data_IF_272224374390
#
_entry.id   IF_272224374390
#
_cell.length_a   1.000
_cell.length_b   1.000
_cell.length_c   1.000
_cell.angle_alpha   90.00
_cell.angle_beta   90.00
_cell.angle_gamma   90.00
#
_symmetry.space_group_name_H-M   'P 1'
#
loop_
_entity.id
_entity.type
_entity.pdbx_description
1 polymer ?
#
# COMPACT_ATOMS: atom_id res chain seq x y z
N UNK A 1 -4.94 6.71 -13.38
CA UNK A 1 -3.39 7.18 -12.48
C UNK A 1 -2.67 5.97 -12.75
N UNK A 2 -2.79 5.02 -12.15
CA UNK A 2 -1.53 3.67 -12.32
C UNK A 2 -1.05 3.14 -13.67
N UNK A 3 -2.64 3.42 -14.46
CA UNK A 3 -1.82 2.60 -16.07
C UNK A 3 -0.86 3.52 -16.25
N UNK A 4 -1.19 5.29 -16.15
CA UNK A 4 0.01 6.00 -16.76
C UNK A 4 1.23 5.95 -15.86
N UNK A 5 1.52 6.12 -14.63
CA UNK A 5 2.18 6.61 -13.78
C UNK A 5 3.38 4.83 -13.48
N UNK A 6 2.82 3.94 -13.87
CA UNK A 6 3.27 2.16 -13.46
C UNK A 6 3.71 1.79 -14.97
N UNK A 7 2.06 1.70 -15.89
CA UNK A 7 2.53 0.65 -16.78
C UNK A 7 2.93 1.33 -18.23
N UNK A 8 2.68 2.64 -18.20
CA UNK A 8 2.94 3.19 -19.71
C UNK A 8 4.44 3.96 -19.13
N UNK A 9 4.52 4.51 -18.57
CA UNK A 9 5.84 5.03 -18.04
C UNK A 9 7.19 4.10 -18.21
N UNK A 10 6.65 2.58 -17.93
CA UNK A 10 7.37 1.99 -17.80
C UNK A 10 8.42 1.62 -16.28
N UNK A 11 7.95 2.41 -15.60
CA UNK A 11 8.00 1.72 -13.91
C UNK A 11 7.90 3.00 -13.27
N UNK A 12 7.82 4.37 -13.75
CA UNK A 12 8.75 5.95 -13.37
C UNK A 12 8.26 6.08 -12.33
N UNK A 13 7.11 5.73 -11.73
CA UNK A 13 6.68 5.73 -9.92
C UNK A 13 7.09 4.64 -8.85
N UNK A 14 7.54 3.84 -9.54
CA UNK A 14 8.13 2.41 -8.64
C UNK A 14 9.36 2.48 -8.30
N UNK A 15 9.83 2.46 -6.42
CA UNK A 15 11.19 3.02 -6.35
C UNK A 15 11.76 1.68 -6.56
N UNK A 16 13.01 1.95 -6.04
CA UNK A 16 14.35 0.87 -6.69
C UNK A 16 14.44 -0.33 -7.89
N UNK A 17 13.60 0.16 -8.73
CA UNK A 17 13.57 -0.72 -10.16
C UNK A 17 13.93 0.54 -11.18
N UNK A 18 14.78 0.05 -11.83
CA UNK A 18 15.28 0.58 -13.17
C UNK A 18 14.09 0.93 -14.21
N UNK A 19 13.98 2.08 -14.72
CA UNK A 19 13.27 2.68 -15.35
C UNK A 19 13.61 2.06 -16.74
N UNK A 20 12.86 0.94 -17.34
CA UNK A 20 12.43 0.64 -18.68
C UNK A 20 13.18 1.70 -19.65
N UNK A 21 14.20 1.53 -20.36
CA UNK A 21 14.35 2.38 -21.68
C UNK A 21 12.95 2.82 -22.67
N UNK A 22 12.81 1.14 -23.41
CA UNK A 22 11.38 1.25 -23.92
C UNK A 22 10.69 1.18 -23.32
N UNK A 23 9.69 2.44 -23.45
CA UNK A 23 8.02 2.33 -23.06
C UNK A 23 7.01 2.37 -23.73
N UNK A 24 6.01 2.81 -23.50
CA UNK A 24 4.58 2.69 -24.15
C UNK A 24 4.10 1.78 -24.54
N UNK A 25 2.84 1.79 -24.98
CA UNK A 25 2.09 0.91 -24.57
C UNK A 25 2.86 -0.46 -25.94
N UNK A 26 3.39 0.23 -26.82
CA UNK A 26 3.82 -1.09 -27.66
C UNK A 26 4.79 -1.99 -27.09
N UNK A 27 6.06 -1.47 -26.19
CA UNK A 27 7.04 -1.83 -25.55
C UNK A 27 6.81 -2.44 -24.46
N UNK A 28 5.69 -1.92 -23.74
CA UNK A 28 5.16 -2.44 -22.57
C UNK A 28 4.14 -3.87 -22.18
N UNK A 29 3.48 -3.60 -23.57
CA UNK A 29 2.23 -4.18 -23.90
C UNK A 29 2.40 -5.63 -24.75
N UNK A 30 2.98 -5.11 -25.89
CA UNK A 30 3.32 -6.20 -27.38
C UNK A 30 5.02 -6.80 -26.99
N UNK A 31 5.47 -6.21 -26.27
CA UNK A 31 6.82 -6.78 -25.59
C UNK A 31 6.71 -7.13 -24.13
N UNK A 32 5.53 -8.14 -23.89
CA UNK A 32 5.27 -7.88 -22.64
C UNK A 32 6.13 -8.30 -21.64
N UNK A 33 6.20 -6.83 -21.17
CA UNK A 33 7.00 -7.01 -19.33
C UNK A 33 6.70 -7.32 -18.33
N UNK A 34 6.11 -9.10 -18.12
CA UNK A 34 5.31 -9.82 -17.13
C UNK A 34 6.01 -9.85 -15.75
N UNK A 35 7.09 -8.88 -15.46
CA UNK A 35 7.41 -8.51 -14.15
C UNK A 35 6.80 -7.50 -13.68
N UNK A 36 6.93 -6.39 -15.16
CA UNK A 36 6.02 -4.82 -14.70
C UNK A 36 4.57 -5.25 -14.73
N UNK A 37 3.99 -5.54 -15.50
CA UNK A 37 2.43 -6.06 -15.59
C UNK A 37 2.05 -7.01 -14.34
N UNK A 38 2.98 -7.83 -13.67
CA UNK A 38 2.51 -8.63 -12.45
C UNK A 38 2.34 -7.21 -11.03
N UNK A 39 3.58 -6.74 -11.12
CA UNK A 39 3.20 -5.98 -10.37
C UNK A 39 1.70 -4.75 -10.56
N UNK A 40 2.05 -4.27 -11.47
CA UNK A 40 0.86 -3.15 -12.55
C UNK A 40 -0.77 -3.99 -11.59
N UNK A 41 -0.99 -5.18 -11.82
CA UNK A 41 -1.97 -5.91 -11.37
C UNK A 41 -2.10 -6.19 -9.94
N UNK A 42 -1.06 -6.04 -9.37
CA UNK A 42 -0.80 -6.49 -7.87
C UNK A 42 -1.30 -5.35 -7.28
N UNK A 43 -0.70 -3.94 -7.48
CA UNK A 43 -1.37 -2.67 -7.01
C UNK A 43 -2.93 -2.56 -7.73
N UNK A 44 -3.27 -2.79 -9.10
CA UNK A 44 -4.67 -2.85 -8.98
C UNK A 44 -5.54 -3.20 -8.27
N UNK A 45 -5.06 -4.93 -7.81
CA UNK A 45 -5.69 -5.33 -6.99
C UNK A 45 -5.82 -5.04 -5.82
N UNK A 46 -4.80 -4.51 -4.87
CA UNK A 46 -4.56 -3.76 -3.55
C UNK A 46 -5.88 -2.83 -3.68
N UNK A 47 -5.15 -1.57 -5.01
CA UNK A 47 -6.00 -0.51 -4.78
C UNK A 47 -8.10 -0.89 -5.28
N UNK A 48 -8.21 -1.88 -5.66
CA UNK A 48 -9.80 -2.38 -5.79
C UNK A 48 -10.04 -2.58 -4.67
N UNK A 49 -9.77 -3.70 -4.04
CA UNK A 49 -9.77 -4.20 -2.51
C UNK A 49 -9.98 -3.07 -1.61
N UNK A 50 -9.28 -1.94 -1.89
CA UNK A 50 -9.07 -0.82 -1.23
C UNK A 50 -10.44 0.49 -0.90
N UNK A 51 -10.82 0.89 -2.01
CA UNK A 51 -11.47 1.32 -2.60
C UNK A 51 -13.32 0.22 -2.35
N UNK A 52 -13.22 -0.63 -2.38
CA UNK A 52 -14.30 -1.52 -2.18
C UNK A 52 -14.43 -1.28 -0.38
N UNK A 53 -13.57 -1.36 -0.08
CA UNK A 53 -13.50 -1.47 1.89
C UNK A 53 -13.89 -0.13 2.21
N UNK A 54 -13.19 1.14 1.63
CA UNK A 54 -13.71 2.38 1.71
C UNK A 54 -14.74 2.59 1.41
N UNK A 55 -15.39 2.25 0.44
CA UNK A 55 -17.13 2.04 0.04
C UNK A 55 -18.48 1.52 0.95
N UNK A 56 -17.62 0.23 1.33
CA UNK A 56 -18.55 -0.51 2.48
C UNK A 56 -18.80 0.77 3.71
N UNK A 57 -17.51 1.55 4.45
CA UNK A 57 -17.21 1.16 5.10
C UNK A 57 -18.01 3.14 5.47
N UNK A 58 -17.84 3.60 4.45
CA UNK A 58 -18.66 4.76 3.56
C UNK A 58 -20.28 4.46 4.10
N UNK A 59 -20.45 3.41 3.67
CA UNK A 59 -22.44 2.66 3.78
C UNK A 59 -22.44 2.13 4.74
N UNK A 60 -21.82 2.20 5.90
CA UNK A 60 -21.52 1.71 7.24
C UNK A 60 -21.79 0.02 7.26
N UNK A 61 -21.23 -0.66 6.33
CA UNK A 61 -20.67 -1.91 6.15
C UNK A 61 -19.76 -2.43 6.97
N UNK A 62 -19.54 -3.71 7.37
CA UNK A 62 -18.26 -4.11 8.15
C UNK A 62 -18.30 -4.87 6.93
N UNK A 63 -16.73 -4.98 6.67
CA UNK A 63 -16.16 -5.54 6.04
C UNK A 63 -16.23 -7.65 6.24
N UNK A 64 -16.34 -8.57 5.40
CA UNK A 64 -16.86 -9.62 6.05
C UNK A 64 -15.35 -9.98 6.36
N UNK A 65 -15.09 -10.94 7.32
CA UNK A 65 -14.09 -11.78 8.14
C UNK A 65 -13.64 -12.66 6.97
N UNK A 66 -14.36 -13.03 6.21
CA UNK A 66 -13.95 -14.52 4.79
C UNK A 66 -13.16 -13.75 3.87
N UNK A 67 -13.71 -12.25 3.66
CA UNK A 67 -13.51 -11.22 2.57
C UNK A 67 -12.17 -11.30 2.87
N UNK A 68 -11.90 -10.31 4.43
CA UNK A 68 -10.59 -10.08 5.16
C UNK A 68 -9.53 -10.62 4.71
N UNK A 69 -9.87 -12.33 5.24
CA UNK A 69 -8.64 -13.19 5.37
C UNK A 69 -8.19 -13.90 3.99
N UNK A 70 -9.10 -14.00 3.26
CA UNK A 70 -8.87 -14.48 1.62
C UNK A 70 -7.78 -12.92 0.96
N UNK A 71 -8.62 -11.72 1.04
CA UNK A 71 -7.32 -10.86 0.71
C UNK A 71 -5.81 -11.02 1.19
N UNK A 72 -6.01 -11.11 2.65
CA UNK A 72 -4.85 -11.16 3.31
C UNK A 72 -3.80 -12.23 2.59
N UNK A 73 -4.49 -13.59 2.15
CA UNK A 73 -3.63 -14.35 2.42
C UNK A 73 -3.16 -14.38 0.62
N UNK A 74 -4.01 -13.67 -0.26
CA UNK A 74 -3.87 -13.45 -1.62
C UNK A 74 -2.31 -12.56 -1.32
N UNK A 75 -2.81 -11.54 -0.69
CA UNK A 75 -1.72 -10.74 -0.43
C UNK A 75 -0.15 -11.22 -0.06
N UNK A 76 -0.33 -12.10 1.14
CA UNK A 76 1.36 -12.95 2.14
C UNK A 76 1.45 -13.88 0.94
N UNK A 77 0.27 -14.65 -0.02
CA UNK A 77 0.99 -15.48 -0.46
C UNK A 77 2.04 -15.05 -2.62
N UNK A 78 1.24 -14.32 -3.03
CA UNK A 78 1.74 -13.30 -3.97
C UNK A 78 3.18 -13.25 -4.18
N UNK A 79 3.68 -12.96 -3.37
CA UNK A 79 5.43 -12.55 -3.39
C UNK A 79 6.21 -13.94 -3.02
N UNK A 80 5.44 -14.80 -2.70
CA UNK A 80 6.06 -16.60 -2.09
C UNK A 80 6.04 -16.75 -3.52
N UNK A 81 4.97 -17.10 -4.45
CA UNK A 81 4.56 -17.19 -5.57
C UNK A 81 5.87 -16.44 -6.98
N UNK A 82 5.78 -15.27 -6.84
CA UNK A 82 5.90 -14.38 -7.76
C UNK A 82 7.30 -13.83 -7.19
N UNK A 83 8.14 -13.80 -6.56
CA UNK A 83 9.31 -13.04 -5.69
C UNK A 83 9.48 -11.46 -6.46
N UNK A 84 9.46 -11.41 -7.65
CA UNK A 84 9.11 -9.89 -8.76
C UNK A 84 8.21 -9.01 -7.99
N UNK A 85 7.71 -9.58 -7.42
CA UNK A 85 6.43 -8.53 -6.50
C UNK A 85 6.47 -7.46 -5.69
N UNK A 86 8.13 -8.34 -5.34
CA UNK A 86 8.83 -7.45 -4.13
C UNK A 86 9.85 -6.14 -4.48
N UNK A 87 9.58 -5.25 -4.06
CA UNK A 87 10.02 -4.11 -5.05
C UNK A 87 11.25 -3.46 -3.78
N UNK A 88 10.90 -3.52 -2.29
CA UNK A 88 11.28 -3.46 -1.01
C UNK A 88 11.84 -4.24 -0.24
N UNK A 89 12.78 -4.95 0.29
CA UNK A 89 12.68 -5.91 0.96
C UNK A 89 12.66 -5.51 2.52
N UNK A 90 12.01 -6.31 3.32
CA UNK A 90 11.50 -6.05 4.59
C UNK A 90 12.63 -4.95 5.04
N UNK A 91 14.29 -5.26 5.04
CA UNK A 91 15.34 -4.65 5.54
C UNK A 91 16.01 -5.08 5.07
N UNK A 92 16.51 -2.83 3.85
CA UNK A 92 16.94 -2.80 3.06
C UNK A 92 18.64 -2.23 3.87
N UNK A 93 18.82 -1.87 4.78
CA UNK A 93 20.05 -2.15 5.60
C UNK A 93 20.98 -3.37 5.71
N UNK A 94 19.75 -4.79 5.70
CA UNK A 94 21.29 -5.65 5.87
C UNK A 94 21.65 -6.33 4.73
N UNK A 95 22.68 -5.98 4.18
CA UNK A 95 23.17 -6.34 2.84
C UNK A 95 23.39 -7.92 2.46
N UNK A 96 21.92 -8.61 1.92
CA UNK A 96 21.84 -9.74 1.53
C UNK A 96 22.50 -9.89 -0.13
N UNK A 97 24.07 -10.23 0.12
CA UNK A 97 24.94 -10.14 -0.60
C UNK A 97 24.89 -10.63 -2.23
N UNK A 98 23.57 -10.53 -2.74
CA UNK A 98 23.42 -10.82 -4.13
C UNK A 98 21.86 -10.81 -3.82
N UNK A 99 21.36 -10.01 -5.24
CA UNK A 99 19.63 -9.74 -5.79
C UNK A 99 19.19 -10.88 -5.45
N UNK A 100 19.81 -11.97 -6.12
CA UNK A 100 19.18 -13.56 -5.50
C UNK A 100 18.74 -13.85 -4.27
N UNK A 101 19.61 -13.28 -3.29
CA UNK A 101 18.88 -13.45 -2.03
C UNK A 101 17.64 -12.58 -1.69
N UNK A 102 17.53 -11.75 -2.39
CA UNK A 102 15.60 -10.92 -2.09
C UNK A 102 15.13 -11.71 -2.49
N UNK A 103 15.20 -12.26 -3.23
CA UNK A 103 14.11 -13.13 -3.68
C UNK A 103 14.14 -14.37 -3.56
N UNK A 104 14.55 -15.16 -2.15
CA UNK A 104 14.60 -16.65 -2.09
C UNK A 104 13.64 -16.43 -0.60
N UNK A 105 12.83 -17.62 -0.84
CA UNK A 105 11.66 -17.82 -0.05
C UNK A 105 11.47 -17.47 1.51
N UNK A 106 12.31 -17.47 2.62
CA UNK A 106 12.54 -16.59 3.74
C UNK A 106 12.98 -15.32 3.61
N UNK A 107 13.19 -14.51 2.20
CA UNK A 107 13.30 -13.54 2.48
C UNK A 107 11.57 -12.81 2.17
N UNK A 108 10.38 -13.40 1.30
CA UNK A 108 9.46 -13.68 0.77
C UNK A 108 8.47 -13.23 2.14
N UNK A 109 8.87 -14.75 2.83
CA UNK A 109 8.17 -14.72 3.65
C UNK A 109 8.41 -13.48 4.76
N UNK A 110 9.22 -12.90 5.24
CA UNK A 110 9.83 -12.11 5.71
C UNK A 110 9.42 -10.90 5.43
N UNK A 111 8.94 -10.80 4.44
CA UNK A 111 8.41 -9.29 3.72
C UNK A 111 6.80 -9.43 4.29
N UNK A 112 6.46 -10.50 3.83
CA UNK A 112 5.12 -10.46 4.16
C UNK A 112 4.84 -10.53 5.84
N UNK A 113 5.25 -11.14 6.33
CA UNK A 113 5.13 -11.19 7.67
C UNK A 113 5.59 -9.78 8.40
N UNK A 114 6.65 -9.08 8.13
CA UNK A 114 7.11 -7.65 8.26
C UNK A 114 6.01 -6.67 7.87
N UNK A 115 5.28 -7.02 6.63
CA UNK A 115 4.55 -5.96 6.04
C UNK A 115 3.10 -6.01 7.06
N UNK A 116 2.68 -7.45 7.18
CA UNK A 116 1.24 -7.76 7.95
C UNK A 116 1.55 -6.98 9.46
N UNK A 117 2.56 -7.63 10.02
CA UNK A 117 2.86 -6.65 11.64
C UNK A 117 3.01 -5.25 11.27
N UNK A 118 3.75 -4.61 10.88
CA UNK A 118 3.97 -3.38 10.71
C UNK A 118 2.76 -2.26 10.17
N UNK A 119 1.82 -3.12 9.34
CA UNK A 119 0.70 -2.84 8.80
C UNK A 119 -0.57 -2.29 10.07
N UNK A 120 -0.72 -3.88 10.63
CA UNK A 120 -1.71 -3.95 11.45
C UNK A 120 -1.32 -3.18 12.90
N UNK A 121 0.23 -2.64 13.16
CA UNK A 121 0.60 -1.95 13.88
C UNK A 121 -0.03 -0.43 13.63
N UNK A 122 0.34 0.10 12.37
CA UNK A 122 0.46 1.50 11.94
C UNK A 122 -1.29 1.40 11.65
N UNK A 123 -2.19 0.66 11.97
CA UNK A 123 -3.54 0.66 11.70
C UNK A 123 -4.37 0.70 13.21
N UNK A 124 -3.51 0.37 13.77
CA UNK A 124 -3.85 -0.08 15.38
C UNK A 124 -3.18 1.50 15.79
N UNK A 125 -2.37 1.85 15.45
CA UNK A 125 -1.93 3.44 15.93
C UNK A 125 -3.16 4.72 15.43
N UNK A 126 -3.56 4.21 13.67
CA UNK A 126 -4.08 5.12 13.16
C UNK A 126 -5.57 5.09 13.96
N UNK A 127 -6.01 3.94 14.33
CA UNK A 127 -7.67 3.77 14.58
C UNK A 127 -7.41 4.47 16.22
N UNK A 128 -6.03 4.40 16.88
CA UNK A 128 -6.27 4.92 18.16
C UNK A 128 -6.25 6.17 18.43
N UNK A 129 -5.50 6.85 17.31
CA UNK A 129 -5.30 8.36 17.39
C UNK A 129 -6.74 9.27 16.85
N UNK A 130 -7.20 8.25 15.51
CA UNK A 130 -8.53 9.08 15.38
C UNK A 130 -10.00 9.18 16.01
N UNK A 131 -9.47 8.05 16.91
CA UNK A 131 -10.81 7.97 17.96
C UNK A 131 -10.93 8.80 18.97
N UNK A 132 -9.77 9.08 19.53
CA UNK A 132 -8.90 9.79 20.58
C UNK A 132 -9.07 11.66 20.52
N UNK A 133 -9.13 11.67 18.99
CA UNK A 133 -9.40 13.19 18.14
C UNK A 133 -10.92 13.46 17.57
N UNK A 134 -11.75 12.34 17.27
CA UNK A 134 -12.87 12.30 17.01
C UNK A 134 -13.58 13.65 17.30
N UNK A 135 -14.29 14.36 16.50
CA UNK A 135 -15.44 15.40 16.93
C UNK A 135 -16.61 14.57 16.96
N UNK A 136 -17.39 15.42 17.72
CA UNK A 136 -19.43 14.94 18.35
C UNK A 136 -20.03 14.50 16.59
N UNK A 137 -19.08 15.36 15.42
CA UNK A 137 -20.29 15.20 14.06
C UNK A 137 -19.80 14.18 13.44
N UNK A 138 -18.77 13.51 13.94
CA UNK A 138 -17.96 12.84 13.00
C UNK A 138 -18.64 10.77 13.06
N UNK A 139 -18.51 10.53 12.22
CA UNK A 139 -19.11 8.73 11.92
C UNK A 139 -17.24 7.90 12.64
N UNK A 140 -18.06 7.09 13.64
CA UNK A 140 -17.09 6.19 14.49
C UNK A 140 -16.52 5.65 13.67
N UNK A 141 -14.99 4.99 12.91
CA UNK A 141 -14.74 4.72 12.34
C UNK A 141 -14.16 3.14 12.53
N UNK A 142 -14.28 1.85 12.02
CA UNK A 142 -14.58 0.48 12.38
C UNK A 142 -13.14 0.14 12.60
N UNK A 143 -12.50 0.25 13.63
CA UNK A 143 -10.83 -0.05 14.27
C UNK A 143 -10.31 -1.50 13.21
N UNK A 144 -10.77 -2.68 13.54
CA UNK A 144 -11.06 -3.33 12.97
C UNK A 144 -10.84 -3.65 11.32
N UNK A 145 -11.82 -2.72 10.23
CA UNK A 145 -11.53 -2.90 8.95
C UNK A 145 -10.32 -2.00 8.82
N UNK A 146 -9.97 -0.65 9.58
CA UNK A 146 -8.84 0.09 9.82
C UNK A 146 -7.50 -0.57 9.78
N UNK A 147 -7.43 -1.72 10.47
CA UNK A 147 -6.29 -2.61 11.10
C UNK A 147 -6.22 -3.53 9.91
N UNK A 148 -6.97 -4.08 9.07
CA UNK A 148 -6.81 -4.85 8.01
C UNK A 148 -6.49 -4.22 7.14
N UNK A 149 -6.99 -3.09 6.63
CA UNK A 149 -6.15 -1.97 5.44
C UNK A 149 -5.47 -2.05 5.47
N UNK A 150 -4.88 -1.45 6.56
CA UNK A 150 -3.23 -1.29 6.99
C UNK A 150 -2.16 -2.59 6.61
N UNK A 151 -3.06 -3.23 7.57
CA UNK A 151 -2.24 -4.59 7.35
C UNK A 151 -1.90 -5.07 6.00
N UNK A 152 -2.93 -5.07 5.20
CA UNK A 152 -3.57 -5.22 3.50
C UNK A 152 -2.50 -4.32 2.72
N UNK A 153 -2.85 -3.16 3.22
CA UNK A 153 -0.85 -2.23 2.24
C UNK A 153 -0.17 -2.49 2.51
N UNK A 154 0.05 -2.49 3.87
CA UNK A 154 1.65 -3.42 4.29
C UNK A 154 2.17 -4.84 3.96
N UNK A 155 1.23 -5.52 3.58
CA UNK A 155 1.74 -7.27 3.12
C UNK A 155 1.72 -7.17 1.49
N UNK A 156 1.17 -5.84 0.92
CA UNK A 156 1.38 -5.65 -0.90
C UNK A 156 2.85 -4.82 -0.87
N UNK A 157 3.27 -3.63 0.20
CA UNK A 157 4.18 -2.63 -0.29
C UNK A 157 5.02 -2.58 0.98
N UNK A 158 5.21 -3.50 1.67
CA UNK A 158 6.00 -3.50 2.33
C UNK A 158 5.91 -2.71 3.60
N UNK A 159 6.35 -2.88 5.33
CA UNK A 159 5.88 -2.29 6.40
C UNK A 159 6.24 -0.61 6.12
N UNK A 160 7.21 -0.58 5.27
CA UNK A 160 7.66 0.77 5.62
C UNK A 160 6.55 2.30 4.42
N UNK A 161 6.19 1.23 3.36
CA UNK A 161 5.10 1.72 2.65
C UNK A 161 3.75 2.17 3.64
N UNK A 162 3.60 1.17 4.58
CA UNK A 162 2.75 1.08 5.73
C UNK A 162 2.37 2.01 6.59
N UNK A 163 3.72 2.57 6.82
CA UNK A 163 4.14 3.64 7.95
C UNK A 163 4.33 4.87 7.44
N UNK A 164 4.66 5.05 6.14
CA UNK A 164 4.08 6.55 5.26
C UNK A 164 3.24 6.36 4.84
N UNK A 165 2.14 5.34 4.54
CA UNK A 165 0.91 5.64 4.50
C UNK A 165 0.48 6.40 5.61
N UNK A 166 0.68 5.87 6.97
CA UNK A 166 0.04 6.25 8.10
C UNK A 166 0.30 7.98 8.00
N UNK A 167 1.26 8.29 7.77
CA UNK A 167 1.75 9.84 7.64
C UNK A 167 0.87 10.35 6.92
N UNK A 168 0.82 10.22 5.47
CA UNK A 168 -0.21 10.54 4.88
C UNK A 168 -1.59 10.95 5.70
N UNK A 169 -2.42 9.58 6.22
CA UNK A 169 -3.62 9.19 6.62
C UNK A 169 -3.78 10.34 7.76
N UNK A 170 -2.89 10.35 8.78
CA UNK A 170 -2.56 11.26 9.79
C UNK A 170 -2.99 12.86 9.36
N UNK A 171 -2.03 13.29 8.59
CA UNK A 171 -1.95 14.33 7.65
C UNK A 171 -3.43 15.33 7.06
N UNK A 172 -3.83 14.43 6.38
CA UNK A 172 -4.84 14.50 5.73
C UNK A 172 -6.26 14.37 6.73
N UNK A 173 -6.05 13.31 7.58
CA UNK A 173 -7.15 13.52 8.81
C UNK A 173 -7.32 14.62 9.18
N UNK A 174 -6.24 15.07 10.19
CA UNK A 174 -6.13 16.53 10.39
C UNK A 174 -6.43 17.75 9.72
N UNK A 175 -5.73 18.01 8.52
CA UNK A 175 -6.52 18.99 7.64
C UNK A 175 -7.58 18.83 7.45
N UNK A 176 -8.39 17.79 6.70
CA UNK A 176 -10.50 17.30 7.19
C UNK A 176 -10.58 18.00 7.64
N UNK A 177 -10.16 18.10 8.91
CA UNK A 177 -10.93 18.07 10.53
C UNK A 177 -10.38 19.82 10.50
N UNK A 178 -9.17 20.19 9.92
CA UNK A 178 -9.28 21.65 10.07
C UNK A 178 -10.03 22.20 9.37
N UNK A 179 -10.80 22.24 7.88
CA UNK A 179 -11.42 22.76 6.72
C UNK A 179 -12.85 22.19 7.56
N UNK A 180 -13.13 21.26 8.16
CA UNK A 180 -14.72 21.34 7.91
C UNK A 180 -14.89 20.62 9.86
N UNK A 181 -16.10 21.47 9.99
CA UNK A 181 -16.60 21.01 11.22
C UNK A 181 -16.97 19.67 11.07
N UNK A 182 -17.62 18.96 10.38
CA UNK A 182 -17.92 17.62 10.15
C UNK A 182 -17.85 16.92 9.36
N UNK A 183 -16.74 15.91 9.29
CA UNK A 183 -16.56 15.08 7.95
C UNK A 183 -17.97 15.00 6.87
N UNK A 184 -17.76 15.57 5.77
CA UNK A 184 -18.65 15.59 4.50
C UNK A 184 -18.25 14.40 3.91
N UNK A 185 -16.47 13.61 3.96
CA UNK A 185 -16.00 12.79 3.03
C UNK A 185 -15.88 11.81 3.80
N UNK A 186 -16.43 11.43 5.15
CA UNK A 186 -16.41 9.47 5.31
C UNK A 186 -14.66 9.26 5.09
N UNK A 187 -14.84 8.31 5.17
CA UNK A 187 -13.85 7.81 5.06
C UNK A 187 -12.89 7.50 3.74
N UNK A 188 -13.02 8.29 2.47
CA UNK A 188 -12.87 8.76 1.36
C UNK A 188 -11.53 9.20 1.14
N UNK A 189 -11.54 10.00 2.38
CA UNK A 189 -9.59 10.78 2.66
C UNK A 189 -8.76 9.52 2.46
N UNK A 190 -8.85 8.30 3.08
CA UNK A 190 -8.16 7.43 3.33
C UNK A 190 -7.72 7.05 2.17
N UNK A 191 -8.49 6.69 0.94
CA UNK A 191 -8.33 6.89 -0.49
C UNK A 191 -7.34 7.35 -1.22
N UNK A 192 -7.71 9.03 -0.99
CA UNK A 192 -6.76 9.69 -1.16
C UNK A 192 -5.27 9.84 -0.81
N UNK A 193 -5.28 9.34 0.61
CA UNK A 193 -4.26 9.43 1.40
C UNK A 193 -3.03 7.79 0.75
N UNK A 194 -3.78 7.08 0.61
CA UNK A 194 -2.73 5.78 -0.42
C UNK A 194 -2.78 6.52 -2.17
N UNK A 195 -3.52 7.05 -2.48
CA UNK A 195 -3.01 7.73 -4.20
C UNK A 195 -2.10 8.73 -4.05
N UNK A 196 -2.35 9.46 -3.09
CA UNK A 196 -1.01 10.51 -2.73
C UNK A 196 0.27 9.72 -2.62
N UNK A 197 0.42 8.92 -1.63
CA UNK A 197 1.40 8.10 -0.86
C UNK A 197 2.00 7.15 -2.21
N UNK A 198 1.17 6.72 -3.09
CA UNK A 198 1.57 5.72 -4.54
C UNK A 198 2.11 6.67 -5.09
N UNK A 199 1.98 7.63 -5.38
CA UNK A 199 2.17 9.13 -6.60
C UNK A 199 3.41 9.36 -5.97
N UNK A 200 4.29 9.76 -4.92
CA UNK A 200 4.81 9.96 -4.35
C UNK A 200 5.99 9.06 -3.59
N UNK A 201 5.52 7.72 -4.23
CA UNK A 201 6.24 6.29 -3.30
C UNK A 201 7.95 6.28 -3.40
N UNK A 202 8.07 6.79 -4.68
CA UNK A 202 9.35 6.63 -5.51
C UNK A 202 10.44 8.04 -4.90
N UNK A 203 9.76 9.26 -4.54
CA UNK A 203 10.31 10.02 -3.98
C UNK A 203 10.78 9.96 -2.46
N UNK A 204 10.13 9.29 -1.63
CA UNK A 204 10.80 9.16 -0.54
C UNK A 204 11.87 7.87 -0.23
N UNK A 205 11.96 7.44 -1.52
CA UNK A 205 13.28 6.33 -1.79
C UNK A 205 14.61 6.71 -2.42
N UNK A 206 14.29 8.22 -3.12
CA UNK A 206 15.24 8.56 -3.25
C UNK A 206 16.45 9.29 -2.26
N UNK A 207 15.44 10.11 -1.01
CA UNK A 207 16.15 10.70 -0.15
C UNK A 207 16.49 9.60 1.22
N UNK A 208 16.47 8.39 0.91
CA UNK A 208 16.84 7.48 2.01
C UNK A 208 18.57 7.00 1.94
N UNK A 209 19.14 7.48 2.18
CA UNK A 209 20.44 7.34 1.76
C UNK A 209 20.37 5.21 1.89
N UNK A 210 20.66 4.73 0.43
CA UNK A 210 20.89 3.64 0.50
C UNK A 210 22.53 3.46 1.36
N UNK A 211 22.63 3.43 2.92
CA UNK A 211 24.00 2.81 3.43
C UNK A 211 24.43 1.51 3.10
#
# INVERSE_FOLDING_TARGET
MFYFLQLISGGAALPLRTINLYRGVLWTVMFAKWDLIGLYLYHCFMLATVLAAVLMIHDRYRLPRRLQLFTLTLAAISPLLFPTLILIPAFPAIPTGSESATHAPPACLLFSLAGLTGGAAAGQLFSWFSQRTRMPSEQRLPAGDLKWMFAFVGAVLGWQSAATFLVFALALLLFCRWLTDGSRWGPAWLLAALLLHHATWRLHWIWIPTM
#
